data_IF_981450987871
#
_entry.id   IF_981450987871
#
_cell.length_a   1.000
_cell.length_b   1.000
_cell.length_c   1.000
_cell.angle_alpha   90.00
_cell.angle_beta   90.00
_cell.angle_gamma   90.00
#
_symmetry.space_group_name_H-M   'P 1'
#
loop_
_entity.id
_entity.type
_entity.pdbx_description
1 polymer ?
#
# COMPACT_ATOMS: atom_id res chain seq x y z
N UNK A 1 11.75 10.09 -31.89
CA UNK A 1 12.56 10.57 -30.84
C UNK A 1 10.69 10.18 -30.49
N UNK A 2 10.66 9.48 -29.03
CA UNK A 2 9.58 9.94 -28.20
C UNK A 2 9.67 10.92 -27.16
N UNK A 3 8.24 11.58 -27.02
CA UNK A 3 7.66 12.24 -25.79
C UNK A 3 6.20 12.25 -26.09
N UNK A 4 5.19 11.76 -25.21
CA UNK A 4 4.58 12.33 -24.23
C UNK A 4 3.19 12.55 -23.97
N UNK A 5 2.13 12.23 -23.05
CA UNK A 5 0.90 12.26 -23.21
C UNK A 5 -0.29 11.94 -23.94
N UNK A 6 -0.78 11.27 -23.23
CA UNK A 6 -1.86 11.68 -22.39
C UNK A 6 -2.75 10.76 -21.93
N UNK A 7 -2.59 10.37 -20.21
CA UNK A 7 -3.34 9.12 -19.94
C UNK A 7 -4.61 9.73 -19.54
N UNK A 8 -5.57 9.60 -20.16
CA UNK A 8 -6.61 10.61 -20.13
C UNK A 8 -8.29 10.56 -21.11
N UNK A 9 -8.25 8.83 -20.95
CA UNK A 9 -9.62 8.31 -22.21
C UNK A 9 -9.92 6.95 -22.22
N UNK A 10 -11.43 7.07 -21.68
CA UNK A 10 -12.34 6.30 -21.95
C UNK A 10 -12.60 4.66 -20.93
N UNK A 11 -12.89 5.28 -19.48
CA UNK A 11 -13.71 4.31 -18.57
C UNK A 11 -15.32 4.73 -18.90
N UNK A 12 -15.51 4.28 -19.96
CA UNK A 12 -16.93 4.01 -20.41
C UNK A 12 -17.43 3.33 -20.96
N UNK A 13 -16.66 2.35 -20.59
CA UNK A 13 -17.20 1.13 -21.09
C UNK A 13 -17.38 -0.25 -19.73
N UNK A 14 -17.96 0.58 -19.02
CA UNK A 14 -17.97 -0.68 -17.45
C UNK A 14 -19.25 -0.42 -17.00
N UNK A 15 -20.23 0.26 -17.68
CA UNK A 15 -21.86 1.08 -16.86
C UNK A 15 -22.75 0.28 -17.58
N UNK A 16 -22.33 -0.32 -18.84
CA UNK A 16 -23.82 -0.97 -19.83
C UNK A 16 -23.76 -2.89 -19.63
N UNK A 17 -22.71 -3.29 -19.25
CA UNK A 17 -23.22 -4.59 -18.02
C UNK A 17 -23.23 -4.64 -17.30
N UNK A 18 -24.03 -3.29 -16.45
CA UNK A 18 -24.35 -3.51 -14.87
C UNK A 18 -25.71 -3.73 -15.10
N UNK A 19 -26.60 -3.32 -15.84
CA UNK A 19 -27.96 -3.35 -15.83
C UNK A 19 -28.54 -4.07 -16.34
N UNK A 20 -28.41 -5.37 -17.37
CA UNK A 20 -28.71 -6.61 -17.99
C UNK A 20 -28.76 -7.67 -16.42
N UNK A 21 -27.80 -7.85 -16.21
CA UNK A 21 -27.54 -8.87 -14.55
C UNK A 21 -28.45 -8.09 -13.60
N UNK A 22 -28.50 -7.21 -13.25
CA UNK A 22 -29.01 -6.71 -12.41
C UNK A 22 -30.91 -6.90 -12.40
N UNK A 23 -31.25 -6.57 -13.43
CA UNK A 23 -32.86 -7.17 -14.01
C UNK A 23 -32.95 -8.68 -13.50
N UNK A 24 -32.18 -9.65 -14.35
CA UNK A 24 -32.70 -11.05 -14.27
C UNK A 24 -32.33 -11.07 -12.85
N UNK A 25 -31.59 -11.03 -12.14
CA UNK A 25 -31.28 -11.70 -10.71
C UNK A 25 -32.23 -11.00 -9.91
N UNK A 26 -32.97 -9.96 -9.87
CA UNK A 26 -34.03 -9.55 -9.50
C UNK A 26 -35.40 -10.05 -9.33
N UNK A 27 -35.91 -10.46 -10.82
CA UNK A 27 -36.64 -11.39 -11.37
C UNK A 27 -36.38 -12.64 -10.56
N UNK A 28 -35.59 -13.32 -10.75
CA UNK A 28 -35.03 -15.12 -9.93
C UNK A 28 -35.61 -14.78 -8.68
N UNK A 29 -34.86 -13.22 -7.82
CA UNK A 29 -35.47 -13.13 -6.23
C UNK A 29 -36.31 -13.17 -6.24
N UNK A 30 -37.63 -12.88 -7.14
CA UNK A 30 -38.77 -12.69 -6.66
C UNK A 30 -39.64 -13.70 -6.88
N UNK A 31 -39.28 -14.60 -7.71
CA UNK A 31 -39.45 -15.75 -7.87
C UNK A 31 -39.53 -17.18 -6.50
N UNK A 32 -37.81 -17.10 -6.51
CA UNK A 32 -37.47 -17.57 -5.34
C UNK A 32 -38.62 -17.27 -4.09
N UNK A 33 -38.35 -15.91 -3.45
CA UNK A 33 -39.48 -15.66 -2.66
C UNK A 33 -40.49 -15.90 -2.41
N UNK A 34 -41.11 -16.52 -3.67
CA UNK A 34 -42.97 -16.46 -3.64
C UNK A 34 -42.95 -17.86 -3.92
N UNK A 35 -41.84 -18.40 -3.92
CA UNK A 35 -42.10 -20.31 -3.76
C UNK A 35 -41.98 -20.56 -2.53
N UNK A 36 -40.82 -20.23 -1.68
CA UNK A 36 -40.24 -20.08 -0.18
C UNK A 36 -40.87 -19.14 0.61
N UNK A 37 -42.22 -18.55 0.80
CA UNK A 37 -41.85 -17.31 1.79
C UNK A 37 -41.72 -17.39 3.24
N UNK A 38 -41.64 -18.61 3.95
CA UNK A 38 -40.78 -19.26 4.89
C UNK A 38 -39.29 -18.81 5.45
N UNK A 39 -38.94 -18.97 4.19
CA UNK A 39 -37.51 -18.88 4.37
C UNK A 39 -36.63 -17.72 5.07
N UNK A 40 -36.19 -17.68 6.13
CA UNK A 40 -35.28 -16.14 6.56
C UNK A 40 -33.98 -16.10 4.74
N UNK A 41 -34.29 -14.92 4.83
CA UNK A 41 -33.52 -14.67 3.19
C UNK A 41 -31.89 -13.95 4.02
N UNK A 42 -31.35 -14.38 3.82
CA UNK A 42 -29.89 -14.33 4.29
C UNK A 42 -29.19 -12.77 2.99
N UNK A 43 -29.88 -11.55 3.71
CA UNK A 43 -29.48 -10.82 2.84
C UNK A 43 -28.13 -10.40 2.24
N UNK A 44 -27.97 -11.08 1.04
CA UNK A 44 -26.75 -10.28 0.07
C UNK A 44 -25.33 -11.14 1.14
N UNK A 45 -25.02 -12.09 0.57
CA UNK A 45 -23.87 -12.65 1.05
C UNK A 45 -22.53 -12.48 0.61
N UNK A 46 -22.07 -11.48 -0.29
CA UNK A 46 -21.32 -10.48 -0.42
C UNK A 46 -21.47 -9.43 0.45
N UNK A 47 -22.22 -9.03 0.70
CA UNK A 47 -21.95 -7.59 1.87
C UNK A 47 -21.62 -8.34 3.45
N UNK A 48 -22.77 -9.62 3.86
CA UNK A 48 -21.79 -10.67 4.67
C UNK A 48 -19.95 -10.54 4.94
N UNK A 49 -19.33 -10.91 3.34
CA UNK A 49 -18.39 -11.11 3.34
C UNK A 49 -17.39 -10.28 3.51
N UNK A 50 -17.86 -8.73 2.68
CA UNK A 50 -17.59 -7.51 3.18
C UNK A 50 -17.23 -7.00 4.36
N UNK A 51 -18.49 -6.85 4.87
CA UNK A 51 -18.62 -6.68 6.46
C UNK A 51 -17.51 -7.17 7.24
N UNK A 52 -17.48 -9.00 6.99
CA UNK A 52 -16.47 -9.88 8.10
C UNK A 52 -15.12 -9.44 7.64
N UNK A 53 -14.63 -8.82 6.19
CA UNK A 53 -13.50 -8.64 5.70
C UNK A 53 -13.07 -7.12 6.59
N UNK A 54 -13.65 -6.25 6.65
CA UNK A 54 -13.87 -4.68 7.30
C UNK A 54 -13.48 -4.94 8.73
N UNK A 55 -14.54 -5.77 9.16
CA UNK A 55 -14.09 -6.11 10.75
C UNK A 55 -12.70 -6.98 11.05
N UNK A 56 -12.32 -7.83 9.85
CA UNK A 56 -11.16 -8.20 10.33
C UNK A 56 -9.87 -7.38 10.43
N UNK A 57 -10.02 -6.40 9.18
CA UNK A 57 -9.08 -5.06 9.06
C UNK A 57 -9.06 -4.37 10.43
N UNK A 58 -10.39 -3.96 10.68
CA UNK A 58 -10.34 -3.21 12.44
C UNK A 58 -10.01 -4.37 13.30
N UNK A 59 -9.98 -5.14 13.60
CA UNK A 59 -9.63 -5.96 14.42
C UNK A 59 -8.19 -6.21 14.72
N UNK A 60 -7.38 -6.59 13.31
CA UNK A 60 -5.84 -6.51 13.00
C UNK A 60 -5.29 -5.18 13.84
N UNK A 61 -6.12 -4.23 13.54
CA UNK A 61 -5.00 -2.51 13.95
C UNK A 61 -5.07 -2.82 12.42
N UNK A 62 -5.36 -1.45 12.07
CA UNK A 62 -4.92 -1.18 10.70
C UNK A 62 -3.12 -0.95 10.82
N UNK A 63 -2.68 -1.30 9.50
CA UNK A 63 -1.53 -1.48 9.92
C UNK A 63 -1.01 -0.05 9.80
N UNK A 64 0.14 0.24 10.55
CA UNK A 64 0.17 1.40 10.86
C UNK A 64 1.54 2.05 10.26
N UNK A 65 1.60 3.55 9.74
CA UNK A 65 2.40 3.80 8.84
C UNK A 65 4.34 3.69 9.49
N UNK A 66 4.14 3.20 10.50
CA UNK A 66 5.47 2.73 11.01
C UNK A 66 6.02 1.10 11.25
N UNK A 67 4.83 0.44 10.62
CA UNK A 67 4.98 -0.83 10.53
C UNK A 67 5.63 -1.33 9.45
N UNK A 68 6.31 -2.53 9.69
CA UNK A 68 6.92 -3.20 8.56
C UNK A 68 7.07 -3.05 7.16
N UNK A 69 6.01 -3.33 6.79
CA UNK A 69 5.47 -3.33 5.30
C UNK A 69 5.32 -2.40 4.46
N UNK A 70 4.35 -0.99 5.37
CA UNK A 70 4.10 -0.10 4.80
C UNK A 70 5.57 1.05 4.99
N UNK A 71 6.59 0.73 6.23
CA UNK A 71 7.84 1.28 5.91
C UNK A 71 8.51 1.19 4.87
N UNK A 72 9.10 -0.08 4.60
CA UNK A 72 9.80 -0.73 3.59
C UNK A 72 9.43 -0.24 2.42
N UNK A 73 8.28 -0.13 1.93
CA UNK A 73 7.28 0.18 0.96
C UNK A 73 8.28 1.43 0.29
N UNK A 74 7.79 2.87 1.41
CA UNK A 74 7.99 4.34 1.76
C UNK A 74 9.49 3.86 1.23
N UNK A 75 10.31 3.80 2.28
CA UNK A 75 11.87 3.50 2.12
C UNK A 75 12.33 2.82 0.73
N UNK A 76 12.08 1.65 0.00
CA UNK A 76 12.35 1.13 -1.21
C UNK A 76 11.63 2.73 -2.35
N UNK A 77 10.87 3.24 -2.62
CA UNK A 77 10.52 4.17 -2.87
C UNK A 77 11.22 6.16 -2.79
N UNK A 78 11.86 5.83 -1.96
CA UNK A 78 12.64 6.94 -1.44
C UNK A 78 14.36 6.66 -2.15
N UNK A 79 14.56 5.41 -1.68
CA UNK A 79 16.33 5.20 -1.64
C UNK A 79 16.44 4.57 -2.68
N UNK A 80 16.04 4.95 -3.82
CA UNK A 80 16.28 4.11 -5.54
C UNK A 80 18.00 3.57 -5.27
N UNK A 81 18.51 4.12 -5.05
CA UNK A 81 19.93 4.04 -4.97
C UNK A 81 20.96 3.35 -3.80
N UNK A 82 20.06 2.70 -2.92
CA UNK A 82 20.66 2.01 -2.07
C UNK A 82 19.90 0.07 -2.55
N UNK A 83 18.61 0.21 -3.08
CA UNK A 83 18.85 -0.95 -4.14
C UNK A 83 19.30 -2.55 -4.33
N UNK A 84 19.95 -2.13 -5.01
CA UNK A 84 21.22 -2.90 -5.33
C UNK A 84 22.56 -3.56 -4.04
N UNK A 85 22.45 -2.45 -3.02
CA UNK A 85 23.34 -2.19 -2.17
C UNK A 85 23.42 -2.39 -1.07
N UNK A 86 21.68 -2.85 -0.47
CA UNK A 86 21.63 -3.11 0.97
C UNK A 86 22.09 -4.81 0.91
N UNK A 87 22.97 -4.92 2.25
CA UNK A 87 23.72 -5.51 3.01
C UNK A 87 22.74 -6.94 3.96
N UNK A 88 22.23 -5.44 4.77
CA UNK A 88 21.31 -6.46 5.61
C UNK A 88 20.20 -4.77 5.45
N UNK A 89 18.95 -5.48 5.84
CA UNK A 89 18.04 -5.27 6.23
C UNK A 89 17.30 -5.66 8.00
N UNK A 90 17.16 -4.70 8.83
CA UNK A 90 16.36 -4.69 10.31
C UNK A 90 15.40 -4.26 10.12
N UNK A 91 14.01 -4.69 10.79
CA UNK A 91 13.05 -3.78 11.44
C UNK A 91 13.11 -4.10 13.25
N UNK A 92 12.68 -2.89 13.89
CA UNK A 92 12.66 -3.13 15.22
C UNK A 92 12.15 -1.32 15.63
N UNK A 93 11.52 -1.56 16.45
CA UNK A 93 10.84 -0.34 17.67
C UNK A 93 9.95 1.25 16.19
N UNK A 94 9.65 0.13 15.42
CA UNK A 94 9.07 1.05 14.37
C UNK A 94 9.53 1.69 13.19
N UNK A 95 10.91 0.94 13.10
CA UNK A 95 11.95 1.69 12.31
C UNK A 95 13.22 0.40 11.70
N UNK A 96 13.03 1.33 10.19
CA UNK A 96 13.91 0.10 9.58
C UNK A 96 15.39 0.37 9.39
N UNK A 97 16.00 -0.57 9.53
CA UNK A 97 18.06 -0.21 9.66
C UNK A 97 18.20 -0.58 8.44
N UNK A 98 18.97 0.12 7.05
CA UNK A 98 19.68 -0.35 6.41
C UNK A 98 21.05 -0.43 6.79
N UNK A 99 21.72 -1.40 6.20
CA UNK A 99 23.28 -1.49 6.52
C UNK A 99 23.50 -1.46 4.51
N UNK A 100 24.31 -0.88 4.18
CA UNK A 100 24.38 -1.31 2.48
C UNK A 100 25.58 -1.77 2.34
N UNK A 101 26.12 -2.81 1.26
CA UNK A 101 27.38 -3.73 1.05
C UNK A 101 28.64 -2.89 0.96
N UNK A 102 28.41 -2.33 0.42
CA UNK A 102 30.14 -1.38 -0.46
C UNK A 102 29.29 0.45 -0.48
N UNK A 103 29.27 0.59 0.39
CA UNK A 103 28.92 2.24 0.42
C UNK A 103 30.44 2.79 0.15
N UNK A 104 30.98 2.81 -0.68
CA UNK A 104 32.04 3.80 -1.40
C UNK A 104 31.20 5.14 -0.97
N UNK A 105 32.38 5.92 -0.70
CA UNK A 105 32.01 7.79 0.01
C UNK A 105 30.98 8.07 -1.02
N UNK A 106 30.50 7.62 -2.37
CA UNK A 106 29.36 8.24 -2.92
C UNK A 106 28.28 7.60 -2.69
N UNK A 107 28.18 6.80 -2.49
CA UNK A 107 27.00 6.41 -2.00
C UNK A 107 26.54 6.39 -0.17
N UNK A 108 27.14 7.23 0.52
CA UNK A 108 26.92 7.75 1.54
C UNK A 108 26.82 9.10 1.45
N UNK A 109 27.77 9.63 0.08
CA UNK A 109 27.53 11.43 0.16
C UNK A 109 26.00 11.47 -0.73
N UNK A 110 25.60 10.65 -1.83
CA UNK A 110 23.99 10.56 -2.54
C UNK A 110 23.01 10.77 -1.18
N UNK A 111 23.28 9.34 -0.03
CA UNK A 111 22.08 9.60 1.08
C UNK A 111 22.56 10.93 2.10
N UNK A 112 23.18 11.43 2.04
CA UNK A 112 22.92 12.90 2.84
C UNK A 112 22.88 13.82 2.18
N UNK A 113 22.58 13.96 0.64
CA UNK A 113 22.04 15.20 -0.36
C UNK A 113 20.89 15.69 0.55
N UNK A 114 20.81 16.84 0.57
CA UNK A 114 19.89 18.12 0.71
C UNK A 114 18.42 17.46 0.03
N UNK A 115 18.61 17.13 -1.14
CA UNK A 115 17.50 16.90 -1.83
C UNK A 115 16.77 15.51 -1.71
N UNK A 116 17.49 14.31 -1.20
CA UNK A 116 17.19 13.28 -0.77
C UNK A 116 16.20 13.42 0.71
N UNK A 117 16.86 14.45 1.86
CA UNK A 117 16.32 14.33 2.97
C UNK A 117 14.75 15.03 2.97
N UNK A 118 14.91 16.14 2.00
CA UNK A 118 13.94 16.92 1.12
C UNK A 118 12.75 15.39 0.84
N UNK A 119 12.92 15.09 0.24
CA UNK A 119 12.58 13.93 -0.57
C UNK A 119 11.67 13.08 0.44
N UNK A 120 12.32 12.70 0.99
CA UNK A 120 12.38 11.39 2.50
C UNK A 120 11.18 12.09 2.85
N UNK A 121 11.09 13.77 3.69
CA UNK A 121 10.32 14.00 4.22
C UNK A 121 8.90 14.73 3.71
N UNK A 122 9.13 14.80 2.53
CA UNK A 122 8.11 14.73 1.70
C UNK A 122 6.85 13.71 1.47
N UNK A 123 7.40 12.40 1.55
CA UNK A 123 6.81 10.92 1.76
C UNK A 123 6.81 10.19 3.71
N UNK A 124 6.51 11.52 4.41
CA UNK A 124 6.75 11.56 5.65
C UNK A 124 7.48 10.25 6.26
N UNK A 125 9.08 10.30 6.07
CA UNK A 125 10.13 9.49 6.48
C UNK A 125 10.90 10.67 7.05
N UNK A 126 11.89 10.00 7.59
CA UNK A 126 13.21 10.79 8.36
C UNK A 126 13.84 9.50 8.32
N UNK A 127 15.35 10.15 7.66
CA UNK A 127 16.11 9.60 7.72
C UNK A 127 17.25 10.20 8.35
N UNK A 128 18.20 8.81 9.26
CA UNK A 128 18.91 9.33 9.84
C UNK A 128 20.04 8.15 9.78
N UNK A 129 21.51 8.65 9.51
CA UNK A 129 22.33 8.13 10.14
C UNK A 129 22.39 7.08 11.71
N UNK A 130 22.89 5.66 11.26
CA UNK A 130 23.18 4.84 12.44
C UNK A 130 24.63 4.98 12.55
N UNK A 131 24.69 4.15 13.94
CA UNK A 131 25.89 4.41 14.56
C UNK A 131 27.40 3.84 14.11
N UNK A 132 27.01 3.59 12.89
CA UNK A 132 28.34 3.09 11.49
C UNK A 132 27.74 4.02 10.49
N UNK A 133 28.88 4.32 9.49
CA UNK A 133 29.30 4.79 8.57
C UNK A 133 27.98 4.40 7.53
N UNK A 134 27.97 3.00 6.87
CA UNK A 134 27.27 2.45 6.45
C UNK A 134 25.73 2.10 6.81
N UNK A 135 25.34 2.72 7.89
CA UNK A 135 24.23 2.17 8.16
C UNK A 135 22.96 3.39 8.63
N UNK A 136 21.88 3.04 7.80
CA UNK A 136 20.66 4.29 8.02
C UNK A 136 19.62 3.63 8.47
N UNK A 137 19.18 4.53 9.43
CA UNK A 137 17.72 4.45 10.12
C UNK A 137 16.81 5.25 9.63
N UNK A 138 15.91 4.40 9.43
CA UNK A 138 14.33 5.17 8.82
C UNK A 138 13.33 4.91 9.86
N UNK A 139 12.53 6.23 9.52
CA UNK A 139 11.75 5.97 10.76
C UNK A 139 10.28 7.05 9.94
N UNK A 140 9.23 7.12 10.60
CA UNK A 140 7.99 8.18 10.46
C UNK A 140 8.33 9.13 11.06
N UNK A 141 8.14 10.32 9.93
CA UNK A 141 8.29 11.56 10.65
C UNK A 141 6.69 12.07 11.66
N UNK A 142 6.06 11.47 11.83
CA UNK A 142 4.56 11.27 12.87
C UNK A 142 4.13 10.19 12.76
N UNK A 143 4.54 10.06 14.07
CA UNK A 143 3.71 8.22 14.56
C UNK A 143 2.51 7.54 14.15
#
# INVERSE_FOLDING_TARGET
GAAVARIGGLNRHAAQMRGEAKARREDMRRQVLAAFPDIPVVLDPARQARQGLDALQNRRGAATAGDFLPLARAAAQTLPFAADNVARLSYGDQALTLQLADAGAQAQRVAETPALIQQAAAQGLKLERGDTDNTWRITRSQP
#
